data_IF_183929921126
#
_entry.id   IF_183929921126
#
_cell.length_a   1.000
_cell.length_b   1.000
_cell.length_c   1.000
_cell.angle_alpha   90.00
_cell.angle_beta   90.00
_cell.angle_gamma   90.00
#
_symmetry.space_group_name_H-M   'P 1'
#
loop_
_entity.id
_entity.type
_entity.pdbx_description
1 polymer ?
#
# COMPACT_ATOMS: atom_id res chain seq x y z
N UNK A 1 -34.45 -16.78 2.75
CA UNK A 1 -33.74 -15.94 2.86
C UNK A 1 -33.24 -15.58 1.51
N UNK A 2 -32.95 -14.74 0.77
CA UNK A 2 -31.98 -14.71 -0.59
C UNK A 2 -30.76 -14.17 0.19
N UNK A 3 -29.49 -15.36 -0.25
CA UNK A 3 -28.51 -15.42 -0.30
C UNK A 3 -27.29 -13.87 -0.80
N UNK A 4 -27.27 -13.35 0.10
CA UNK A 4 -26.20 -11.63 -0.28
C UNK A 4 -25.22 -12.20 -0.96
N UNK A 5 -25.15 -12.35 -2.55
CA UNK A 5 -24.09 -11.98 -3.26
C UNK A 5 -23.21 -11.14 -3.13
N UNK A 6 -22.12 -10.82 -2.09
CA UNK A 6 -20.80 -10.21 -1.51
C UNK A 6 -20.38 -10.15 -2.95
N UNK A 7 -20.56 -9.07 -3.73
CA UNK A 7 -20.13 -8.69 -5.36
C UNK A 7 -18.25 -8.20 -4.23
N UNK A 8 -17.67 -8.68 -4.29
CA UNK A 8 -16.10 -7.91 -4.44
C UNK A 8 -15.71 -7.91 -5.66
N UNK A 9 -15.84 -6.68 -5.84
CA UNK A 9 -15.74 -5.65 -7.33
C UNK A 9 -14.12 -6.49 -7.76
N UNK A 10 -14.13 -6.91 -9.26
CA UNK A 10 -13.42 -7.26 -9.93
C UNK A 10 -11.25 -6.78 -9.64
N UNK A 11 -10.76 -7.40 -9.20
CA UNK A 11 -9.40 -7.61 -9.48
C UNK A 11 -8.89 -6.58 -10.68
N UNK A 12 -8.87 -5.82 -10.61
CA UNK A 12 -7.84 -4.83 -11.29
C UNK A 12 -6.72 -4.37 -10.29
N UNK A 13 -5.68 -3.97 -10.73
CA UNK A 13 -4.29 -3.56 -9.88
C UNK A 13 -4.57 -3.04 -8.70
N UNK A 14 -4.10 -3.22 -7.64
CA UNK A 14 -4.40 -2.64 -6.38
C UNK A 14 -4.27 -1.20 -6.57
N UNK A 15 -5.01 -0.23 -5.74
CA UNK A 15 -5.30 1.09 -5.99
C UNK A 15 -4.06 1.30 -5.65
N UNK A 16 -2.98 2.46 -6.33
CA UNK A 16 -1.93 2.26 -5.44
C UNK A 16 -1.93 3.58 -3.99
N UNK A 17 -3.21 4.05 -4.09
CA UNK A 17 -3.73 4.56 -2.55
C UNK A 17 -3.83 3.11 -1.72
N UNK A 18 -4.35 2.42 -1.70
CA UNK A 18 -4.33 1.24 -0.68
C UNK A 18 -3.13 0.72 -0.88
N UNK A 19 -1.98 0.21 -1.67
CA UNK A 19 -0.77 0.39 -1.33
C UNK A 19 0.12 0.75 -0.71
N UNK A 20 -0.28 2.55 -0.76
CA UNK A 20 0.56 3.24 0.31
C UNK A 20 -0.27 2.90 1.54
N UNK A 21 -1.56 2.74 1.82
CA UNK A 21 -2.23 3.15 3.25
C UNK A 21 -1.73 1.30 3.73
N UNK A 22 -1.66 0.57 3.01
CA UNK A 22 -0.86 -1.01 3.82
C UNK A 22 0.82 -0.51 4.30
N UNK A 23 1.32 -0.03 2.91
CA UNK A 23 3.12 0.64 3.91
C UNK A 23 2.96 0.94 5.12
N UNK A 24 1.77 2.18 5.10
CA UNK A 24 1.82 3.18 6.37
C UNK A 24 1.35 2.45 7.38
N UNK A 25 0.35 1.31 7.01
CA UNK A 25 -0.43 0.69 8.63
C UNK A 25 0.66 -0.65 8.95
N UNK A 26 1.99 -1.17 8.04
CA UNK A 26 3.22 -1.55 8.34
C UNK A 26 4.18 -1.34 8.64
N UNK A 27 3.64 0.26 9.06
CA UNK A 27 4.88 0.85 9.57
C UNK A 27 4.51 1.52 11.06
N UNK A 28 3.63 0.72 11.28
CA UNK A 28 2.52 1.12 12.60
C UNK A 28 2.91 0.36 13.43
N UNK A 29 3.12 -0.95 12.54
CA UNK A 29 2.48 -2.27 13.82
C UNK A 29 4.64 -2.89 13.46
N UNK A 30 5.19 -2.65 12.62
CA UNK A 30 7.08 -3.42 11.94
C UNK A 30 7.95 -1.74 13.07
N UNK A 31 8.56 -2.31 13.69
CA UNK A 31 9.84 -1.47 13.70
C UNK A 31 10.58 -1.25 12.47
N UNK A 32 9.76 0.07 11.36
CA UNK A 32 10.20 0.21 10.55
C UNK A 32 11.33 1.11 10.56
N UNK A 33 12.79 1.18 9.95
CA UNK A 33 13.61 2.02 9.60
C UNK A 33 13.63 2.27 7.73
N UNK A 34 13.38 3.68 7.61
CA UNK A 34 13.89 4.20 6.38
C UNK A 34 13.17 4.58 5.97
N UNK A 35 12.45 4.84 4.43
CA UNK A 35 11.62 5.50 3.49
C UNK A 35 10.53 5.01 2.82
N UNK A 36 9.59 6.06 2.46
CA UNK A 36 8.53 5.19 1.69
C UNK A 36 8.33 6.64 0.52
N UNK A 37 8.96 6.29 -0.53
CA UNK A 37 8.94 7.55 -1.93
C UNK A 37 7.80 7.07 -2.40
N UNK A 38 6.98 8.11 -2.57
CA UNK A 38 5.61 8.47 -3.62
C UNK A 38 5.73 9.19 -4.60
N UNK A 39 5.94 8.38 -6.04
CA UNK A 39 6.21 9.79 -7.01
C UNK A 39 4.49 9.80 -7.50
N UNK A 40 4.59 11.03 -8.13
CA UNK A 40 2.88 11.80 -8.30
C UNK A 40 3.34 11.26 -10.13
N UNK A 41 2.15 11.04 -11.08
CA UNK A 41 2.64 11.57 -12.50
C UNK A 41 1.17 12.21 -12.99
N UNK A 42 1.11 13.52 -13.31
CA UNK A 42 -0.28 13.99 -13.93
C UNK A 42 -1.39 13.98 -12.46
N UNK A 43 -1.31 14.43 -11.57
CA UNK A 43 -1.87 14.60 -10.09
C UNK A 43 -2.32 13.45 -9.50
N UNK A 44 -1.80 11.54 -10.06
CA UNK A 44 -2.57 10.68 -9.35
C UNK A 44 -0.88 10.22 -9.12
N UNK A 45 -0.98 8.94 -8.11
CA UNK A 45 -0.26 8.50 -7.28
C UNK A 45 0.46 7.81 -8.73
N UNK A 46 1.50 7.84 -9.07
CA UNK A 46 2.52 7.12 -10.26
C UNK A 46 3.11 5.75 -9.58
N UNK A 47 3.84 5.68 -8.65
CA UNK A 47 4.95 4.88 -7.59
C UNK A 47 4.89 4.75 -6.17
N UNK A 48 4.98 3.61 -6.04
CA UNK A 48 4.72 3.78 -4.35
C UNK A 48 6.35 2.84 -4.31
N UNK A 49 7.40 2.94 -3.60
CA UNK A 49 8.11 2.17 -3.34
C UNK A 49 8.84 2.20 -1.72
N UNK A 50 9.17 0.95 -1.06
CA UNK A 50 9.08 1.10 0.35
C UNK A 50 10.85 0.99 0.48
N UNK A 51 11.82 1.40 1.07
CA UNK A 51 13.50 1.52 1.25
C UNK A 51 13.78 0.94 2.86
N UNK A 52 14.05 0.25 2.95
CA UNK A 52 14.15 -0.57 4.29
C UNK A 52 15.26 -0.24 4.58
N UNK A 53 15.72 0.29 5.51
CA UNK A 53 17.32 -0.14 5.73
C UNK A 53 17.35 -0.92 7.16
N UNK A 54 18.36 -2.13 7.16
CA UNK A 54 18.34 -3.23 8.20
C UNK A 54 19.53 -2.56 8.91
N UNK A 55 19.38 -2.61 9.94
CA UNK A 55 20.38 -2.27 11.21
C UNK A 55 20.74 -3.38 11.22
N UNK A 56 21.85 -4.18 10.34
CA UNK A 56 22.56 -5.23 10.54
C UNK A 56 23.77 -5.07 12.28
N UNK A 57 22.98 -5.64 13.62
CA UNK A 57 23.58 -6.02 14.00
C UNK A 57 25.14 -6.09 14.22
#
# INVERSE_FOLDING_TARGET
MPAEIIRKPKTGKPDKLEQLYEYLANIRTEKFTGYIRVNFSQGNIGRVEKFEEILKK
#
